data_IF_464635288049
#
_entry.id   IF_464635288049
#
_cell.length_a   1.000
_cell.length_b   1.000
_cell.length_c   1.000
_cell.angle_alpha   90.00
_cell.angle_beta   90.00
_cell.angle_gamma   90.00
#
_symmetry.space_group_name_H-M   'P 1'
#
loop_
_entity.id
_entity.type
_entity.pdbx_description
1 polymer ?
#
# COMPACT_ATOMS: atom_id res chain seq x y z
N UNK A 1 26.66 -5.83 -17.56
CA UNK A 1 27.46 -6.60 -16.74
C UNK A 1 26.82 -6.51 -15.18
N UNK A 2 26.17 -7.14 -14.51
CA UNK A 2 25.55 -7.03 -13.35
C UNK A 2 25.99 -6.77 -12.43
N UNK A 3 25.59 -5.38 -11.39
CA UNK A 3 26.15 -5.38 -10.12
C UNK A 3 25.16 -4.64 -9.58
N UNK A 4 24.46 -4.72 -8.34
CA UNK A 4 24.94 -5.53 -6.99
C UNK A 4 23.41 -5.71 -7.13
N UNK A 5 23.22 -7.10 -6.77
CA UNK A 5 22.02 -7.90 -6.65
C UNK A 5 21.54 -8.09 -5.15
N UNK A 6 21.05 -7.45 -4.56
CA UNK A 6 20.29 -7.56 -2.84
C UNK A 6 19.56 -8.39 -2.92
N UNK A 7 19.86 -9.88 -3.18
CA UNK A 7 18.23 -10.78 -3.14
C UNK A 7 18.34 -11.10 -1.48
N UNK A 8 16.93 -10.58 -0.96
CA UNK A 8 16.45 -10.87 0.21
C UNK A 8 16.29 -12.19 0.68
N UNK A 9 16.04 -13.05 -0.95
CA UNK A 9 16.00 -14.52 -0.76
C UNK A 9 17.15 -15.35 -0.28
N UNK A 10 18.06 -15.13 -0.61
CA UNK A 10 19.58 -15.23 0.05
C UNK A 10 19.70 -14.60 1.27
N UNK A 11 19.61 -13.87 1.83
CA UNK A 11 19.55 -13.53 3.28
C UNK A 11 18.73 -13.67 4.45
N UNK A 12 17.34 -13.79 3.61
CA UNK A 12 16.23 -14.89 4.64
C UNK A 12 16.34 -16.23 4.84
N UNK A 13 16.90 -16.67 3.92
CA UNK A 13 17.23 -18.66 3.33
C UNK A 13 18.10 -18.52 4.47
N UNK A 14 19.39 -17.42 4.63
CA UNK A 14 20.26 -18.04 5.65
C UNK A 14 20.55 -17.46 6.89
N UNK A 15 19.60 -16.65 7.20
CA UNK A 15 19.47 -15.55 8.23
C UNK A 15 18.10 -15.68 8.84
N UNK A 16 17.23 -15.93 8.31
CA UNK A 16 15.92 -16.45 8.64
C UNK A 16 15.06 -17.61 8.35
N UNK A 17 15.83 -18.55 8.13
CA UNK A 17 15.39 -20.11 6.78
C UNK A 17 13.50 -20.72 7.49
N UNK A 18 12.94 -20.20 8.91
CA UNK A 18 11.87 -20.49 9.30
C UNK A 18 10.92 -19.88 8.67
N UNK A 19 11.27 -18.65 8.36
CA UNK A 19 10.28 -17.35 7.79
C UNK A 19 10.13 -17.79 6.44
N UNK A 20 11.01 -18.74 5.57
CA UNK A 20 11.24 -18.92 4.15
C UNK A 20 10.17 -20.09 3.97
N UNK A 21 10.30 -21.05 4.97
CA UNK A 21 9.29 -22.04 5.78
C UNK A 21 7.57 -21.78 5.95
N UNK A 22 7.85 -20.93 6.70
CA UNK A 22 6.11 -20.24 6.75
C UNK A 22 5.61 -19.69 5.86
N UNK A 23 6.84 -19.10 5.16
CA UNK A 23 5.86 -18.26 4.15
C UNK A 23 5.47 -19.70 2.25
N UNK A 24 6.36 -20.63 2.10
CA UNK A 24 6.20 -22.06 1.60
C UNK A 24 4.15 -22.68 2.22
N UNK A 25 4.43 -21.99 3.71
CA UNK A 25 2.91 -22.76 4.21
C UNK A 25 1.69 -21.99 4.37
N UNK A 26 1.79 -21.02 4.35
CA UNK A 26 0.22 -19.94 4.37
C UNK A 26 0.11 -20.06 2.73
N UNK A 27 0.81 -20.09 1.63
CA UNK A 27 0.60 -20.26 0.30
C UNK A 27 -0.82 -21.64 0.00
N UNK A 28 -1.03 -22.30 1.15
CA UNK A 28 -2.08 -23.78 0.45
C UNK A 28 -3.43 -23.04 0.89
N UNK A 29 -3.69 -22.07 1.34
CA UNK A 29 -5.42 -21.53 1.79
C UNK A 29 -6.46 -20.62 0.94
N UNK A 30 -6.03 -20.41 -0.46
CA UNK A 30 -6.57 -19.99 -0.67
C UNK A 30 -7.16 -20.42 -2.52
N UNK A 31 -8.47 -20.94 -2.66
CA UNK A 31 -8.67 -21.56 -4.08
C UNK A 31 -9.22 -20.31 -5.03
N UNK A 32 -8.60 -19.70 -6.23
CA UNK A 32 -8.69 -18.83 -6.99
C UNK A 32 -8.80 -19.01 -7.94
N UNK A 33 -10.12 -19.10 -8.61
CA UNK A 33 -10.67 -19.30 -9.48
C UNK A 33 -11.59 -18.89 -10.49
N UNK A 34 -11.78 -18.30 -9.47
CA UNK A 34 -13.14 -17.05 -10.34
C UNK A 34 -13.32 -15.60 -10.00
N UNK A 35 -11.70 -15.18 -10.40
CA UNK A 35 -11.42 -13.65 -10.30
C UNK A 35 -10.82 -12.56 -11.57
N UNK A 36 -10.34 -14.43 -12.62
CA UNK A 36 -9.95 -13.59 -13.36
C UNK A 36 -10.83 -13.21 -14.29
N UNK A 37 -11.36 -12.68 -14.70
CA UNK A 37 -11.24 -11.80 -16.64
C UNK A 37 -10.99 -10.61 -16.63
N UNK A 38 -10.42 -9.63 -18.00
CA UNK A 38 -9.86 -8.59 -18.18
C UNK A 38 -8.70 -8.64 -18.88
N UNK A 39 -7.58 -9.35 -18.57
CA UNK A 39 -6.11 -8.84 -18.89
C UNK A 39 -4.71 -9.92 -18.75
N UNK A 40 -5.68 -11.46 -18.61
CA UNK A 40 -4.88 -12.53 -18.17
C UNK A 40 -3.95 -12.56 -19.60
N UNK A 41 -2.41 -12.26 -19.55
CA UNK A 41 -1.41 -12.68 -20.82
C UNK A 41 -1.53 -14.11 -20.86
N UNK A 42 -0.61 -14.48 -21.44
CA UNK A 42 -0.47 -16.33 -22.04
C UNK A 42 0.08 -17.06 -21.06
N UNK A 43 1.31 -15.91 -20.48
CA UNK A 43 1.65 -16.58 -18.66
C UNK A 43 1.19 -16.23 -17.42
N UNK A 44 -0.04 -15.87 -17.57
CA UNK A 44 -0.57 -15.99 -16.02
C UNK A 44 -0.42 -14.44 -15.46
N UNK A 45 0.41 -13.37 -16.21
CA UNK A 45 0.71 -12.28 -15.53
C UNK A 45 -0.66 -11.35 -15.80
N UNK A 46 -1.06 -10.45 -15.06
CA UNK A 46 -2.14 -9.75 -14.74
C UNK A 46 -1.99 -8.25 -14.44
N UNK A 47 -2.61 -7.48 -15.03
CA UNK A 47 -2.51 -5.85 -14.40
C UNK A 47 -3.99 -5.70 -13.81
N UNK A 48 -3.66 -5.18 -12.52
CA UNK A 48 -4.89 -4.66 -11.45
C UNK A 48 -5.68 -3.27 -12.12
N UNK A 49 -6.54 -3.27 -12.35
CA UNK A 49 -7.59 -1.57 -13.16
C UNK A 49 -7.28 -0.25 -12.84
N UNK A 50 -6.49 -0.13 -11.54
CA UNK A 50 -5.76 1.10 -11.25
C UNK A 50 -4.61 1.18 -10.94
N UNK A 51 -3.56 0.07 -11.41
CA UNK A 51 -2.54 -0.41 -10.94
C UNK A 51 -1.21 0.13 -12.31
N UNK A 52 -1.15 1.71 -12.29
CA UNK A 52 -0.66 1.93 -13.51
C UNK A 52 0.81 1.33 -13.57
N UNK A 53 1.86 1.16 -12.65
CA UNK A 53 3.05 0.91 -12.37
C UNK A 53 2.96 -0.70 -12.05
N UNK A 54 2.65 -1.48 -11.91
CA UNK A 54 2.52 -2.77 -11.16
C UNK A 54 1.83 -4.02 -12.48
N UNK A 55 2.95 -4.87 -12.25
CA UNK A 55 2.16 -6.13 -12.96
C UNK A 55 2.18 -7.52 -11.79
N UNK A 56 1.22 -8.20 -11.93
CA UNK A 56 0.73 -9.05 -10.99
C UNK A 56 0.83 -10.49 -11.63
N UNK A 57 1.60 -11.68 -10.91
CA UNK A 57 1.64 -12.72 -11.38
C UNK A 57 1.35 -14.24 -10.31
N UNK A 58 0.21 -15.06 -10.67
CA UNK A 58 -0.28 -15.76 -9.43
C UNK A 58 0.47 -17.10 -9.76
N UNK A 59 1.23 -17.45 -8.19
CA UNK A 59 1.54 -18.65 -7.68
C UNK A 59 0.57 -20.00 -7.87
N UNK A 60 1.28 -21.05 -8.00
CA UNK A 60 0.40 -22.41 -7.95
C UNK A 60 -0.21 -22.46 -6.66
N UNK A 61 0.14 -21.82 -5.80
CA UNK A 61 -0.15 -21.87 -4.46
C UNK A 61 -0.61 -20.66 -3.50
N UNK A 62 -1.66 -19.89 -4.37
CA UNK A 62 -2.93 -19.15 -4.10
C UNK A 62 -1.87 -17.56 -3.61
N UNK A 63 -0.45 -17.68 -3.70
CA UNK A 63 -0.02 -16.32 -3.44
C UNK A 63 0.15 -16.03 -4.64
N UNK A 64 1.03 -14.25 -4.72
CA UNK A 64 1.14 -13.59 -5.78
C UNK A 64 2.79 -13.24 -5.69
N UNK A 65 3.30 -13.29 -7.26
CA UNK A 65 4.49 -12.40 -7.48
C UNK A 65 3.86 -10.62 -7.90
N UNK A 66 4.27 -9.74 -7.85
CA UNK A 66 4.25 -8.56 -8.32
C UNK A 66 5.76 -7.67 -8.80
N UNK A 67 5.56 -7.07 -9.85
CA UNK A 67 6.48 -5.92 -10.01
C UNK A 67 5.88 -4.68 -10.21
N UNK A 68 6.73 -3.79 -9.30
CA UNK A 68 6.40 -2.31 -9.34
C UNK A 68 7.65 -1.41 -9.81
N UNK A 69 7.27 -0.65 -10.99
CA UNK A 69 8.16 -0.40 -11.78
C UNK A 69 8.17 -0.62 -13.38
N UNK A 70 8.30 -0.13 -14.53
CA UNK A 70 7.69 -0.18 -16.06
C UNK A 70 8.67 -1.41 -16.21
N UNK A 71 7.89 -2.82 -16.40
CA UNK A 71 8.51 -3.71 -17.31
C UNK A 71 7.96 -4.38 -18.59
N UNK A 72 7.89 -3.50 -19.65
CA UNK A 72 7.54 -3.52 -21.19
C UNK A 72 8.63 -3.23 -22.08
N UNK A 73 8.42 -3.30 -23.25
CA UNK A 73 9.58 -3.54 -23.90
C UNK A 73 9.10 -1.41 -24.28
N UNK A 74 10.09 -0.97 -25.00
CA UNK A 74 10.47 0.64 -24.88
C UNK A 74 8.58 0.70 -26.22
N UNK A 75 8.68 0.44 -27.43
CA UNK A 75 7.57 -0.02 -28.17
C UNK A 75 6.15 0.62 -27.26
N UNK A 76 5.98 -0.70 -26.23
CA UNK A 76 5.00 -0.81 -25.51
C UNK A 76 4.71 0.94 -24.31
N UNK A 77 5.84 1.23 -24.06
CA UNK A 77 5.90 2.69 -23.33
C UNK A 77 5.42 3.76 -23.86
N UNK A 78 5.69 4.36 -25.49
CA UNK A 78 5.33 5.23 -25.93
C UNK A 78 3.83 4.80 -26.50
N UNK A 79 3.13 3.90 -26.59
CA UNK A 79 2.13 3.70 -26.61
C UNK A 79 0.93 3.81 -25.43
N UNK A 80 1.74 3.32 -24.03
CA UNK A 80 0.83 4.07 -23.01
C UNK A 80 0.75 5.27 -23.02
N UNK A 81 2.00 5.86 -23.30
CA UNK A 81 1.99 7.62 -23.27
C UNK A 81 0.57 7.82 -24.21
N UNK A 82 0.38 7.51 -25.10
CA UNK A 82 -0.02 7.73 -26.22
C UNK A 82 -1.60 7.53 -26.00
N UNK A 83 -1.52 6.34 -25.17
CA UNK A 83 -3.03 5.59 -25.22
C UNK A 83 -4.25 6.56 -24.22
N UNK A 84 -5.24 6.99 -24.82
CA UNK A 84 -6.47 7.78 -24.00
C UNK A 84 -7.09 6.54 -23.59
N UNK A 85 -6.37 5.61 -23.62
CA UNK A 85 -6.74 4.00 -22.48
C UNK A 85 -6.29 4.52 -21.06
N UNK A 86 -7.01 5.90 -20.59
CA UNK A 86 -6.72 5.72 -19.24
C UNK A 86 -8.19 5.15 -18.58
N UNK A 87 -7.56 4.26 -18.29
CA UNK A 87 -8.83 3.36 -17.53
C UNK A 87 -9.37 3.89 -16.13
N UNK A 88 -8.84 5.13 -15.63
CA UNK A 88 -9.29 6.46 -14.89
C UNK A 88 -9.96 7.62 -15.42
N UNK A 89 -9.80 7.46 -16.85
CA UNK A 89 -10.74 8.68 -17.44
C UNK A 89 -9.87 9.89 -17.23
N UNK A 90 -9.12 10.33 -16.95
CA UNK A 90 -8.38 11.45 -17.03
C UNK A 90 -7.52 11.64 -18.64
N UNK A 91 -7.48 12.18 -19.19
CA UNK A 91 -6.66 12.35 -20.38
C UNK A 91 -5.00 12.73 -19.93
N UNK A 92 -4.83 13.13 -18.86
CA UNK A 92 -3.72 13.56 -18.50
C UNK A 92 -2.43 13.45 -17.55
N UNK A 93 -2.94 11.65 -17.32
CA UNK A 93 -1.79 10.97 -16.00
C UNK A 93 -0.38 11.15 -17.00
N UNK A 94 0.03 11.34 -18.23
CA UNK A 94 1.33 11.76 -18.09
C UNK A 94 1.56 12.77 -17.39
N UNK A 95 1.45 14.43 -17.61
CA UNK A 95 1.60 15.32 -17.28
C UNK A 95 1.38 15.49 -15.49
N UNK A 96 -0.16 15.00 -14.89
CA UNK A 96 -0.17 15.01 -13.67
C UNK A 96 0.45 13.95 -12.82
N UNK A 97 1.35 13.31 -13.02
CA UNK A 97 2.39 12.63 -12.54
C UNK A 97 3.20 13.39 -11.78
N UNK A 98 4.26 14.17 -12.99
CA UNK A 98 5.67 15.08 -12.19
C UNK A 98 4.77 15.80 -11.71
N UNK A 99 3.80 16.99 -12.02
CA UNK A 99 3.24 18.38 -11.67
C UNK A 99 3.09 17.76 -10.58
N UNK A 100 1.78 17.25 -9.79
CA UNK A 100 1.54 16.76 -8.27
C UNK A 100 2.15 15.93 -7.57
N UNK A 101 2.46 15.12 -8.30
CA UNK A 101 2.90 13.48 -7.33
C UNK A 101 4.65 14.05 -7.31
N UNK A 102 5.54 14.38 -8.22
CA UNK A 102 6.48 14.43 -8.51
C UNK A 102 6.75 12.97 -8.86
N UNK A 103 6.35 12.12 -9.68
CA UNK A 103 6.64 11.06 -9.79
C UNK A 103 6.55 10.97 -11.67
N UNK A 104 7.54 9.87 -11.83
CA UNK A 104 7.48 9.60 -13.05
C UNK A 104 6.19 8.92 -14.22
N UNK A 105 5.73 8.99 -15.07
CA UNK A 105 4.55 8.21 -15.35
C UNK A 105 5.26 6.91 -15.86
N UNK A 106 4.58 5.75 -15.35
CA UNK A 106 4.58 4.08 -15.33
C UNK A 106 5.90 3.83 -15.07
N UNK A 107 6.99 4.90 -13.99
CA UNK A 107 8.28 3.73 -14.10
C UNK A 107 8.21 4.63 -12.17
N UNK A 108 8.84 3.94 -12.01
CA UNK A 108 9.34 4.01 -10.34
C UNK A 108 11.12 4.73 -10.37
N UNK A 109 11.18 5.79 -9.32
CA UNK A 109 12.75 6.38 -9.60
C UNK A 109 13.83 5.24 -8.21
N UNK A 110 15.09 4.75 -8.80
CA UNK A 110 15.69 3.77 -7.59
C UNK A 110 15.55 4.06 -6.14
N UNK A 111 15.80 5.57 -5.85
CA UNK A 111 15.83 5.74 -4.64
C UNK A 111 14.34 5.76 -4.06
N UNK A 112 13.37 6.00 -4.74
CA UNK A 112 11.85 5.86 -4.33
C UNK A 112 11.44 4.31 -3.94
N UNK A 113 12.70 3.38 -4.39
CA UNK A 113 12.16 1.77 -4.21
C UNK A 113 12.91 1.30 -2.98
N UNK A 114 14.38 1.88 -2.95
CA UNK A 114 15.03 1.59 -1.96
C UNK A 114 15.00 2.17 -0.49
N UNK A 115 13.57 3.61 -0.40
CA UNK A 115 13.21 4.32 0.91
C UNK A 115 12.27 3.09 0.98
N UNK A 116 11.30 2.81 0.20
CA UNK A 116 9.85 1.47 0.51
C UNK A 116 10.73 0.38 0.83
N UNK A 117 11.99 -0.44 0.08
CA UNK A 117 11.81 -1.37 0.56
C UNK A 117 12.95 -1.26 2.09
N UNK A 118 13.52 -0.49 2.11
CA UNK A 118 14.24 -0.31 3.50
C UNK A 118 13.54 -0.28 4.98
N UNK A 119 12.39 0.48 4.56
CA UNK A 119 11.15 1.08 5.70
C UNK A 119 10.05 -0.65 5.87
N UNK A 120 9.92 -1.10 4.87
CA UNK A 120 9.19 -2.31 5.05
C UNK A 120 10.32 -3.73 5.53
N UNK A 121 11.35 -4.15 5.05
CA UNK A 121 12.21 -4.49 5.76
C UNK A 121 12.26 -4.44 7.19
N UNK A 122 12.59 -2.91 7.74
CA UNK A 122 12.25 -2.94 9.06
C UNK A 122 11.27 -3.11 9.50
N UNK A 123 10.37 -2.73 8.85
CA UNK A 123 8.70 -3.31 9.17
C UNK A 123 8.63 -4.69 9.48
N UNK A 124 8.93 -5.36 8.54
CA UNK A 124 8.91 -6.80 8.44
C UNK A 124 9.55 -7.67 9.78
N UNK A 125 10.90 -7.24 9.87
CA UNK A 125 11.95 -8.02 10.99
C UNK A 125 10.78 -7.89 12.33
N UNK A 126 10.61 -6.48 12.77
CA UNK A 126 10.21 -6.16 13.98
C UNK A 126 8.90 -7.29 14.16
N UNK A 127 8.16 -7.13 13.21
CA UNK A 127 6.93 -7.59 12.87
C UNK A 127 7.27 -9.40 13.20
N UNK A 128 7.98 -9.73 12.66
CA UNK A 128 8.27 -11.11 12.64
C UNK A 128 8.80 -11.20 13.79
N UNK A 129 9.67 -10.76 15.21
CA UNK A 129 10.15 -10.48 15.87
C UNK A 129 9.26 -10.99 17.05
N UNK A 130 8.51 -10.32 16.90
CA UNK A 130 7.14 -9.71 17.93
C UNK A 130 5.72 -11.27 17.53
N UNK A 131 5.74 -10.79 16.38
CA UNK A 131 4.53 -12.09 16.29
C UNK A 131 4.80 -13.40 15.68
N UNK A 132 6.05 -13.85 15.41
CA UNK A 132 6.30 -15.11 14.69
C UNK A 132 5.35 -15.66 13.43
N UNK A 133 4.37 -14.72 13.23
CA UNK A 133 3.98 -14.86 11.92
C UNK A 133 4.25 -14.20 10.51
N UNK A 134 4.06 -14.19 9.07
CA UNK A 134 4.21 -13.18 8.39
C UNK A 134 2.86 -12.18 8.07
N UNK A 135 3.27 -10.81 8.49
CA UNK A 135 2.39 -9.93 8.20
C UNK A 135 1.79 -9.51 6.49
N UNK A 136 0.75 -9.78 6.52
CA UNK A 136 -0.37 -9.74 5.38
C UNK A 136 -0.23 -8.37 4.20
N UNK A 137 0.92 -8.00 4.15
CA UNK A 137 1.44 -6.59 3.56
C UNK A 137 2.50 -7.39 2.16
N UNK A 138 2.85 -6.58 1.14
CA UNK A 138 3.61 -7.01 0.26
C UNK A 138 4.88 -6.93 0.84
N UNK A 139 5.52 -8.59 0.66
CA UNK A 139 7.33 -8.34 1.09
C UNK A 139 7.97 -8.26 0.25
N UNK A 140 8.60 -7.42 0.06
CA UNK A 140 9.86 -6.66 -1.34
C UNK A 140 10.60 -8.05 -1.11
N UNK A 141 11.45 -8.20 -2.14
CA UNK A 141 12.42 -9.40 -2.36
C UNK A 141 13.81 -8.76 -2.80
N UNK A 142 13.55 -8.27 -4.14
CA UNK A 142 14.77 -7.74 -4.62
C UNK A 142 14.23 -6.11 -5.28
N UNK A 143 15.48 -5.09 -5.18
CA UNK A 143 15.43 -4.09 -6.23
C UNK A 143 16.53 -4.38 -7.89
N UNK A 144 15.63 -3.77 -8.69
CA UNK A 144 16.69 -3.96 -9.75
C UNK A 144 16.51 -2.34 -10.48
N UNK A 145 17.62 -1.77 -10.96
CA UNK A 145 17.73 -0.75 -11.67
C UNK A 145 17.91 -0.71 -12.95
N UNK A 146 17.58 0.01 -13.94
CA UNK A 146 17.66 0.38 -15.37
C UNK A 146 19.14 0.81 -15.42
N UNK A 147 19.89 0.72 -16.43
CA UNK A 147 20.90 1.56 -17.07
C UNK A 147 20.30 2.58 -17.59
N UNK A 148 21.71 3.41 -18.12
CA UNK A 148 21.40 5.05 -18.20
C UNK A 148 21.08 4.61 -19.97
N UNK A 149 21.34 4.18 -20.12
CA UNK A 149 20.33 4.01 -22.01
C UNK A 149 19.28 3.60 -21.92
N UNK A 150 18.34 3.38 -21.43
CA UNK A 150 17.28 2.43 -21.31
C UNK A 150 16.09 3.75 -20.68
N UNK A 151 17.44 4.11 -19.67
CA UNK A 151 16.56 5.85 -18.72
C UNK A 151 16.77 6.66 -20.07
N UNK A 152 17.51 7.37 -21.22
CA UNK A 152 17.80 7.93 -22.04
C UNK A 152 16.61 7.70 -22.92
N UNK A 153 16.38 6.26 -23.65
CA UNK A 153 15.14 6.23 -24.25
C UNK A 153 13.99 6.26 -23.83
N UNK A 154 13.40 6.16 -22.39
CA UNK A 154 12.50 6.86 -21.29
C UNK A 154 12.63 8.18 -21.37
N UNK A 155 13.53 8.62 -21.25
CA UNK A 155 13.39 10.34 -21.08
C UNK A 155 13.05 11.01 -22.81
N UNK A 156 13.57 10.18 -23.86
CA UNK A 156 13.44 10.90 -25.10
C UNK A 156 11.31 10.35 -25.17
N UNK A 157 10.75 9.18 -24.82
CA UNK A 157 9.80 9.16 -25.07
C UNK A 157 8.93 10.45 -24.25
N UNK A 158 9.31 10.47 -23.09
CA UNK A 158 7.99 11.17 -22.16
C UNK A 158 8.74 13.20 -23.06
N UNK A 159 9.66 13.01 -23.32
CA UNK A 159 9.71 14.95 -24.14
C UNK A 159 9.33 14.86 -25.44
N UNK A 160 9.07 13.64 -25.97
CA UNK A 160 7.85 13.68 -27.38
C UNK A 160 6.51 13.71 -26.87
N UNK A 161 6.45 13.40 -25.61
CA UNK A 161 4.59 13.07 -25.42
C UNK A 161 4.02 13.95 -23.98
N UNK A 162 4.71 14.78 -23.69
CA UNK A 162 4.32 15.91 -22.42
C UNK A 162 4.74 17.28 -23.16
N UNK A 163 4.05 18.83 -22.35
CA UNK A 163 4.27 19.82 -22.90
C UNK A 163 6.20 20.19 -22.22
N UNK A 164 7.07 20.97 -22.43
CA UNK A 164 7.79 21.25 -21.90
C UNK A 164 8.17 21.34 -20.66
N UNK A 165 7.18 22.53 -20.27
CA UNK A 165 7.76 22.39 -18.76
C UNK A 165 7.08 21.19 -17.97
N UNK A 166 6.36 20.62 -18.46
CA UNK A 166 6.17 18.98 -17.77
C UNK A 166 7.14 18.19 -17.68
N UNK A 167 8.12 17.92 -18.85
CA UNK A 167 9.56 17.73 -19.22
C UNK A 167 10.84 18.01 -18.31
N UNK A 168 10.92 19.75 -18.38
CA UNK A 168 11.43 20.34 -17.00
C UNK A 168 11.39 19.87 -16.29
N UNK A 169 10.44 19.14 -15.37
CA UNK A 169 10.29 19.11 -13.80
C UNK A 169 10.56 17.39 -14.01
N UNK A 170 9.86 16.91 -14.87
CA UNK A 170 11.20 15.36 -15.38
C UNK A 170 12.11 14.87 -14.95
N UNK A 171 12.78 15.87 -15.67
CA UNK A 171 14.18 15.74 -15.63
C UNK A 171 14.68 16.35 -14.12
N UNK A 172 14.29 17.29 -13.33
CA UNK A 172 14.82 17.85 -12.81
C UNK A 172 14.70 16.93 -11.15
N UNK A 173 13.20 15.99 -11.55
CA UNK A 173 13.07 14.96 -10.71
C UNK A 173 14.34 13.81 -10.80
N UNK A 174 14.53 13.47 -12.28
CA UNK A 174 15.56 12.32 -12.64
C UNK A 174 17.33 12.92 -12.28
N UNK A 175 17.31 13.87 -11.84
CA UNK A 175 18.56 14.41 -12.32
C UNK A 175 19.60 13.80 -11.96
N UNK A 176 19.32 12.91 -10.79
CA UNK A 176 20.38 12.01 -9.79
C UNK A 176 20.04 11.18 -9.69
N UNK A 177 19.16 10.68 -10.43
CA UNK A 177 18.72 9.32 -9.76
C UNK A 177 18.25 8.11 -11.35
N UNK A 178 18.33 6.69 -10.78
CA UNK A 178 18.04 6.07 -12.20
C UNK A 178 16.74 5.68 -12.24
N UNK A 179 16.47 4.78 -12.95
CA UNK A 179 14.42 4.04 -13.34
C UNK A 179 15.04 3.03 -12.24
N UNK A 180 13.77 2.22 -11.43
CA UNK A 180 14.23 0.92 -11.19
C UNK A 180 12.83 0.39 -10.86
N UNK A 181 13.13 -1.01 -10.70
CA UNK A 181 11.79 -2.10 -10.67
C UNK A 181 12.08 -2.71 -8.96
N UNK A 182 10.94 -3.15 -8.44
CA UNK A 182 11.21 -3.76 -7.49
C UNK A 182 10.01 -4.64 -7.24
N UNK A 183 10.74 -6.03 -7.11
CA UNK A 183 10.01 -7.17 -7.15
C UNK A 183 9.57 -7.25 -5.68
N UNK A 184 8.13 -7.71 -5.78
CA UNK A 184 7.34 -8.45 -4.76
C UNK A 184 6.63 -9.97 -4.46
N UNK A 185 6.71 -10.26 -3.05
CA UNK A 185 5.69 -11.45 -2.93
C UNK A 185 4.80 -10.69 -2.18
N UNK A 186 3.42 -11.16 -2.32
CA UNK A 186 1.88 -10.85 -1.60
C UNK A 186 1.82 -12.19 -0.98
N UNK A 187 1.48 -12.79 0.44
CA UNK A 187 1.16 -13.91 0.90
C UNK A 187 -0.39 -14.24 0.62
N UNK A 188 -1.20 -12.91 0.10
CA UNK A 188 -2.59 -13.25 0.02
C UNK A 188 -2.62 -12.45 -1.41
N UNK A 189 -4.15 -12.45 -1.51
CA UNK A 189 -4.47 -11.63 -3.23
C UNK A 189 -4.31 -10.19 -2.52
N UNK A 190 -3.83 -9.44 -4.05
CA UNK A 190 -3.75 -8.09 -3.88
C UNK A 190 -4.55 -7.23 -4.50
N UNK A 191 -5.58 -7.80 -4.30
CA UNK A 191 -7.19 -6.74 -4.72
C UNK A 191 -7.42 -5.54 -3.83
N UNK A 192 -7.30 -4.72 -3.88
CA UNK A 192 -7.50 -3.52 -3.53
C UNK A 192 -9.17 -3.19 -3.33
N UNK A 193 -9.12 -2.37 -2.22
CA UNK A 193 -10.61 -1.62 -2.00
C UNK A 193 -11.12 -0.86 -3.37
N UNK A 194 -10.02 -0.08 -4.22
CA UNK A 194 -10.47 0.75 -5.10
C UNK A 194 -10.52 -0.09 -6.46
N UNK A 195 -10.11 -1.82 -6.31
CA UNK A 195 -10.05 -2.33 -7.59
C UNK A 195 -11.68 -3.05 -7.74
N UNK A 196 -12.27 -2.95 -6.32
CA UNK A 196 -13.55 -3.68 -6.00
C UNK A 196 -14.31 -2.52 -6.25
N UNK A 197 -14.41 -1.40 -6.79
CA UNK A 197 -15.67 -0.59 -7.23
C UNK A 197 -17.15 -1.58 -7.50
N UNK A 198 -18.50 -0.56 -6.62
CA UNK A 198 -19.23 -1.28 -6.02
C UNK A 198 -20.41 -1.91 -6.83
N UNK A 199 -20.35 -2.20 -8.28
CA UNK A 199 -20.89 -2.77 -9.29
C UNK A 199 -20.40 -4.03 -10.03
N UNK A 200 -19.13 -4.35 -8.83
CA UNK A 200 -18.38 -5.53 -9.52
C UNK A 200 -19.30 -6.60 -8.55
N UNK A 201 -19.77 -7.82 -9.50
CA UNK A 201 -20.48 -9.01 -8.46
C UNK A 201 -19.00 -9.82 -7.97
N UNK A 202 -18.05 -10.28 -8.09
CA UNK A 202 -17.08 -10.50 -7.68
C UNK A 202 -17.14 -9.71 -6.08
N UNK A 203 -17.45 -8.31 -5.95
CA UNK A 203 -17.51 -8.07 -4.43
C UNK A 203 -18.47 -8.38 -3.65
N UNK A 204 -19.45 -8.94 -4.11
CA UNK A 204 -20.44 -9.79 -3.07
C UNK A 204 -20.05 -11.07 -2.83
N UNK A 205 -18.56 -11.84 -3.53
CA UNK A 205 -17.96 -12.52 -2.19
C UNK A 205 -17.06 -12.43 -1.04
N UNK A 206 -16.74 -11.31 -1.13
CA UNK A 206 -16.04 -9.98 -0.16
C UNK A 206 -17.31 -9.83 0.52
N UNK A 207 -18.34 -9.50 0.50
CA UNK A 207 -19.41 -8.72 0.89
C UNK A 207 -20.20 -9.05 2.49
N UNK A 208 -19.94 -10.50 1.86
CA UNK A 208 -20.28 -11.71 3.00
C UNK A 208 -19.71 -11.31 4.69
N UNK A 209 -18.88 -10.92 4.55
CA UNK A 209 -17.74 -10.89 5.46
C UNK A 209 -16.92 -9.19 5.68
N UNK A 210 -17.80 -8.46 5.46
CA UNK A 210 -17.21 -6.63 5.73
C UNK A 210 -16.61 -6.17 6.72
N UNK A 211 -17.10 -6.84 8.10
CA UNK A 211 -17.02 -6.36 9.46
C UNK A 211 -15.11 -7.39 9.74
N UNK A 212 -15.14 -8.60 9.26
CA UNK A 212 -13.77 -9.36 9.23
C UNK A 212 -12.39 -8.60 8.55
N UNK A 213 -12.86 -7.73 7.19
CA UNK A 213 -12.03 -7.71 6.34
C UNK A 213 -11.65 -5.86 7.51
N UNK A 214 -12.53 -5.01 7.95
CA UNK A 214 -12.28 -4.11 8.19
C UNK A 214 -11.49 -4.16 9.77
N UNK A 215 -12.29 -5.56 10.70
CA UNK A 215 -11.12 -5.48 11.69
C UNK A 215 -10.06 -6.20 11.77
N UNK A 216 -9.39 -6.73 10.43
CA UNK A 216 -8.27 -7.23 10.09
C UNK A 216 -7.39 -5.88 9.76
N UNK A 217 -8.09 -5.15 9.05
CA UNK A 217 -7.02 -3.73 9.42
C UNK A 217 -6.72 -3.10 10.27
N UNK A 218 -7.83 -2.94 11.54
CA UNK A 218 -6.94 -2.49 12.33
C UNK A 218 -6.59 -3.68 13.40
N UNK A 219 -6.71 -4.46 13.19
CA UNK A 219 -5.33 -5.80 13.72
C UNK A 219 -3.69 -5.26 13.00
N UNK A 220 -3.72 -5.40 11.66
CA UNK A 220 -2.96 -4.91 11.55
C UNK A 220 -2.32 -3.50 11.66
N UNK A 221 -3.30 -2.43 11.81
CA UNK A 221 -2.63 -1.15 12.64
C UNK A 221 -2.15 -1.18 14.06
N UNK A 222 -3.03 -2.24 14.86
CA UNK A 222 -2.71 -2.45 16.27
C UNK A 222 -1.14 -3.12 15.98
N UNK A 223 -1.19 -4.00 15.34
CA UNK A 223 -0.23 -4.73 15.20
C UNK A 223 1.32 -4.07 14.70
N UNK A 224 1.62 -2.81 13.93
CA UNK A 224 2.14 -1.68 13.28
C UNK A 224 2.74 -1.16 14.62
N UNK A 225 1.50 -0.59 15.28
CA UNK A 225 1.62 0.08 16.10
C UNK A 225 2.52 -0.14 17.43
N UNK A 226 2.18 -1.47 17.86
CA UNK A 226 2.73 -2.40 19.11
C UNK A 226 4.35 -2.34 18.44
N UNK A 227 4.80 -2.41 17.37
CA UNK A 227 6.50 -2.78 16.76
C UNK A 227 6.69 -1.67 16.44
N UNK A 228 5.91 -0.18 16.64
CA UNK A 228 6.63 0.57 16.47
C UNK A 228 6.64 1.24 15.55
N UNK A 229 5.51 1.28 14.34
CA UNK A 229 5.23 2.20 13.22
C UNK A 229 4.03 2.26 13.10
N UNK A 230 3.47 3.55 12.02
CA UNK A 230 2.58 4.09 11.23
C UNK A 230 2.24 3.78 10.22
N UNK A 231 0.74 3.47 9.63
CA UNK A 231 1.17 2.92 8.38
C UNK A 231 1.03 4.46 7.32
N UNK A 232 0.98 5.69 7.75
CA UNK A 232 0.87 6.83 7.71
C UNK A 232 1.12 8.32 8.49
N UNK A 233 1.13 9.15 8.33
CA UNK A 233 1.16 10.24 8.78
C UNK A 233 0.50 11.49 8.26
N UNK A 234 0.07 12.51 8.91
CA UNK A 234 -1.14 13.70 7.92
C UNK A 234 -0.51 14.22 7.14
N UNK A 235 1.30 14.31 7.14
CA UNK A 235 1.96 14.64 6.01
C UNK A 235 1.57 13.71 4.61
N UNK A 236 1.69 12.93 4.76
CA UNK A 236 1.73 12.13 3.39
C UNK A 236 -0.11 12.31 3.02
N UNK A 237 -0.67 13.55 3.54
CA UNK A 237 -2.58 13.44 3.12
C UNK A 237 -2.15 13.94 1.36
N UNK A 238 -1.40 14.60 0.77
CA UNK A 238 -1.59 14.73 -0.75
C UNK A 238 -0.77 13.72 -1.27
N UNK A 239 0.39 12.82 -0.90
CA UNK A 239 1.04 11.73 -1.78
C UNK A 239 0.57 10.01 -1.87
N UNK A 240 -0.13 10.30 -0.31
CA UNK A 240 -1.33 8.73 -0.25
C UNK A 240 -0.92 8.22 0.87
N UNK A 241 -1.30 7.21 1.44
CA UNK A 241 -0.51 6.33 2.38
C UNK A 241 -0.93 4.92 2.13
N UNK A 242 -0.29 3.63 3.11
CA UNK A 242 -0.95 2.34 2.92
C UNK A 242 -1.96 2.43 3.55
N UNK A 243 -3.33 3.41 4.22
CA UNK A 243 -4.24 2.98 4.95
C UNK A 243 -5.51 4.07 3.57
N UNK A 244 -5.00 4.36 2.50
CA UNK A 244 -6.01 4.72 1.58
C UNK A 244 -6.26 3.51 0.50
N UNK A 245 -7.66 3.77 0.13
CA UNK A 245 -8.38 2.75 -0.37
C UNK A 245 -7.93 2.21 -1.42
N UNK A 246 -7.16 2.89 -2.91
CA UNK A 246 -6.21 1.97 -3.26
C UNK A 246 -5.07 1.44 -3.17
N UNK A 247 -4.67 1.54 -1.85
CA UNK A 247 -3.45 0.46 -0.99
C UNK A 247 -4.10 -0.62 0.05
N UNK A 248 -5.45 -0.64 0.61
CA UNK A 248 -5.66 -1.49 1.39
C UNK A 248 -6.38 -2.79 0.76
N UNK A 249 -6.09 -3.74 1.11
CA UNK A 249 -6.19 -5.05 0.75
C UNK A 249 -7.20 -5.65 1.08
N UNK A 250 -8.15 -6.41 -0.04
CA UNK A 250 -9.21 -7.32 0.21
C UNK A 250 -9.61 -8.48 1.57
N UNK A 251 -7.94 -9.11 1.34
CA UNK A 251 -7.42 -9.71 2.80
C UNK A 251 -7.20 -9.70 3.91
N UNK A 252 -7.64 -8.01 4.06
CA UNK A 252 -7.18 -7.57 5.54
C UNK A 252 -6.04 -7.15 5.37
N UNK A 253 -5.13 -6.71 4.48
CA UNK A 253 -3.45 -6.06 4.66
C UNK A 253 -3.83 -4.34 3.69
N UNK A 254 -2.51 -4.09 3.98
CA UNK A 254 -2.15 -2.97 3.53
C UNK A 254 -1.02 -2.62 2.50
N UNK A 255 -0.75 -2.32 1.43
CA UNK A 255 0.35 -2.10 0.38
C UNK A 255 0.88 -1.06 0.20
N UNK A 256 1.69 -0.61 -0.47
CA UNK A 256 2.37 0.76 -0.70
C UNK A 256 2.93 1.08 0.47
N UNK A 257 4.16 0.39 1.04
CA UNK A 257 4.60 0.91 2.17
C UNK A 257 5.55 2.01 2.60
N UNK A 258 5.97 2.70 1.77
CA UNK A 258 6.77 3.87 1.50
C UNK A 258 6.02 5.03 2.61
N UNK A 259 4.85 5.01 2.67
CA UNK A 259 4.54 5.85 3.94
C UNK A 259 4.51 5.38 5.40
N UNK A 260 4.95 4.16 5.50
CA UNK A 260 5.01 3.48 7.16
C UNK A 260 6.15 4.61 7.35
N UNK A 261 5.66 5.20 9.02
CA UNK A 261 7.06 5.76 9.64
C UNK A 261 7.22 5.09 11.04
N UNK A 262 8.33 5.42 11.63
CA UNK A 262 8.56 5.02 12.80
C UNK A 262 8.25 5.78 14.00
N UNK A 263 7.10 5.64 14.83
CA UNK A 263 7.15 6.34 15.74
C UNK A 263 7.90 6.83 16.89
N UNK A 264 9.33 6.85 16.63
CA UNK A 264 10.34 6.90 17.52
C UNK A 264 10.83 8.40 16.39
N UNK A 265 10.33 8.29 15.32
CA UNK A 265 11.21 9.56 14.47
C UNK A 265 10.09 10.82 14.68
N UNK A 266 9.19 10.86 15.73
CA UNK A 266 7.74 11.68 15.50
C UNK A 266 8.01 12.14 17.20
N UNK A 267 7.62 13.05 17.41
CA UNK A 267 7.34 13.92 18.54
C UNK A 267 5.52 13.40 19.40
N UNK A 268 5.29 13.51 20.17
CA UNK A 268 4.85 12.49 20.81
C UNK A 268 2.74 13.35 20.09
N UNK A 269 2.89 14.30 20.32
CA UNK A 269 1.36 14.99 19.28
C UNK A 269 1.72 14.63 18.22
N UNK A 270 2.75 14.74 17.35
CA UNK A 270 2.70 14.01 15.76
C UNK A 270 2.04 12.21 15.56
N UNK A 271 2.96 11.63 16.66
CA UNK A 271 2.65 10.39 16.39
C UNK A 271 1.10 10.32 17.09
N UNK A 272 0.49 10.78 18.21
CA UNK A 272 -0.99 10.85 18.23
C UNK A 272 -1.85 11.37 16.89
N UNK A 273 -1.75 12.69 16.82
CA UNK A 273 -2.39 12.89 15.28
C UNK A 273 -2.14 11.85 14.14
N UNK A 274 -1.24 11.12 14.02
CA UNK A 274 -0.97 10.39 12.51
C UNK A 274 -1.54 9.00 13.47
N UNK A 275 -1.52 8.78 14.58
CA UNK A 275 -2.91 7.44 14.96
C UNK A 275 -4.01 7.68 14.47
N UNK A 276 -4.48 9.02 15.13
CA UNK A 276 -6.24 9.29 14.89
C UNK A 276 -6.43 9.54 13.52
N UNK A 277 -5.05 10.03 12.44
CA UNK A 277 -5.54 10.10 11.26
C UNK A 277 -5.66 8.49 10.93
N UNK A 278 -5.27 7.65 11.15
CA UNK A 278 -5.01 6.71 10.38
C UNK A 278 -6.55 5.45 10.91
N UNK A 279 -6.60 5.70 11.98
CA UNK A 279 -8.09 5.30 12.28
C UNK A 279 -9.76 5.98 11.61
N UNK A 280 -9.43 7.58 11.32
CA UNK A 280 -10.26 8.39 10.23
C UNK A 280 -10.19 7.35 8.71
N UNK A 281 -8.77 7.07 8.61
CA UNK A 281 -8.30 6.56 6.93
C UNK A 281 -9.39 5.00 7.09
N UNK A 282 -8.91 4.11 7.85
CA UNK A 282 -9.75 2.74 7.95
C UNK A 282 -11.26 3.41 7.84
N UNK A 283 -12.00 3.87 8.23
CA UNK A 283 -13.03 4.56 8.41
C UNK A 283 -13.65 4.89 7.29
N UNK A 284 -12.64 6.08 6.25
CA UNK A 284 -12.63 6.39 5.09
C UNK A 284 -13.07 5.21 3.95
N UNK A 285 -12.00 4.84 4.18
CA UNK A 285 -11.90 3.34 3.09
C UNK A 285 -13.25 2.29 3.60
N UNK A 286 -13.39 1.61 4.89
CA UNK A 286 -14.44 0.98 5.02
C UNK A 286 -15.99 1.48 4.33
N UNK A 287 -15.93 2.96 4.43
CA UNK A 287 -17.41 3.45 3.66
C UNK A 287 -17.51 3.62 2.69
N UNK A 288 -16.38 3.36 1.99
CA UNK A 288 -15.79 3.29 0.10
C UNK A 288 -16.25 1.53 -0.05
N UNK A 289 -15.82 0.67 0.83
CA UNK A 289 -15.71 -0.86 0.72
C UNK A 289 -17.31 -1.00 0.84
N UNK A 290 -17.84 -0.32 2.02
CA UNK A 290 -19.46 -0.97 2.33
C UNK A 290 -20.32 -0.48 1.26
N UNK A 291 -20.11 0.41 -0.14
CA UNK A 291 -20.80 1.05 -0.67
C UNK A 291 -22.12 1.35 -0.34
N UNK A 292 -22.08 2.57 0.61
CA UNK A 292 -22.98 3.13 0.97
C UNK A 292 -23.86 4.10 0.10
N UNK A 293 -24.20 3.96 -0.97
CA UNK A 293 -24.98 4.82 -1.81
C UNK A 293 -25.97 5.62 -1.14
N UNK A 294 -25.56 6.82 -0.69
CA UNK A 294 -26.08 7.61 0.41
C UNK A 294 -25.69 9.21 -0.40
N UNK A 295 -27.02 9.63 -0.95
CA UNK A 295 -26.43 10.90 -1.82
C UNK A 295 -26.92 12.00 -0.58
N UNK A 296 -27.05 11.98 0.72
CA UNK A 296 -27.31 12.48 1.89
C UNK A 296 -25.81 12.77 2.63
N UNK A 297 -25.55 14.07 2.47
CA UNK A 297 -24.58 14.39 2.99
C UNK A 297 -24.06 14.00 4.76
N UNK A 298 -25.34 14.20 5.02
CA UNK A 298 -26.01 14.45 6.53
C UNK A 298 -25.46 12.93 6.87
N UNK A 299 -26.40 11.95 6.31
CA UNK A 299 -26.32 10.58 6.31
C UNK A 299 -24.67 9.91 6.37
N UNK A 300 -23.98 10.78 5.42
CA UNK A 300 -22.44 10.05 5.37
C UNK A 300 -21.65 10.16 6.39
N UNK A 301 -21.91 11.50 7.29
CA UNK A 301 -21.50 12.30 8.10
C UNK A 301 -21.47 11.31 9.35
N UNK A 302 -22.83 10.71 9.67
CA UNK A 302 -23.54 10.24 10.85
C UNK A 302 -22.75 8.75 10.70
N UNK A 303 -23.04 8.11 9.62
CA UNK A 303 -22.13 6.72 9.35
C UNK A 303 -20.99 6.88 9.58
N UNK A 304 -20.43 7.70 9.04
CA UNK A 304 -18.88 8.05 9.37
C UNK A 304 -18.12 8.28 10.45
N UNK A 305 -19.34 9.07 11.36
CA UNK A 305 -18.87 8.93 12.92
C UNK A 305 -19.07 7.70 13.59
N UNK A 306 -20.40 6.80 13.35
CA UNK A 306 -20.44 5.50 14.00
C UNK A 306 -19.70 4.58 13.34
N UNK A 307 -18.94 4.82 12.06
CA UNK A 307 -17.80 3.58 12.18
C UNK A 307 -16.36 4.33 12.56
N UNK A 308 -16.24 5.62 12.80
CA UNK A 308 -15.39 5.89 13.71
C UNK A 308 -15.09 5.74 15.11
N UNK A 309 -16.19 5.44 15.90
CA UNK A 309 -16.85 5.10 17.40
C UNK A 309 -16.40 3.28 17.24
N UNK A 310 -17.01 2.83 16.29
CA UNK A 310 -16.85 1.09 16.52
C UNK A 310 -15.72 0.49 16.09
N UNK A 311 -14.76 1.56 15.27
CA UNK A 311 -13.38 0.95 15.09
C UNK A 311 -12.22 1.67 16.14
N UNK A 312 -12.82 2.82 16.75
CA UNK A 312 -12.61 2.99 18.24
C UNK A 312 -12.18 2.41 19.26
N UNK A 313 -13.54 2.03 19.64
CA UNK A 313 -13.65 0.76 20.94
C UNK A 313 -13.35 -0.48 20.25
N UNK A 314 -13.50 -0.70 19.21
CA UNK A 314 -12.49 -2.24 19.17
C UNK A 314 -10.88 -1.86 19.05
N UNK A 315 -10.20 -1.13 18.62
CA UNK A 315 -8.44 -0.87 18.73
C UNK A 315 -8.53 -0.56 20.14
N UNK A 316 -9.36 0.20 21.12
CA UNK A 316 -9.35 0.44 22.07
C UNK A 316 -9.06 -0.84 23.23
N UNK A 317 -10.19 -2.00 22.61
CA UNK A 317 -9.90 -3.01 23.51
C UNK A 317 -8.66 -3.95 22.91
N UNK A 318 -8.34 -4.18 21.51
CA UNK A 318 -7.74 -4.73 21.34
C UNK A 318 -6.79 -4.69 20.88
N UNK A 319 -6.10 -3.60 21.23
CA UNK A 319 -4.47 -2.67 21.75
C UNK A 319 -3.60 -3.54 23.01
N UNK A 320 -4.95 -2.99 24.03
CA UNK A 320 -4.77 -3.66 25.44
C UNK A 320 -4.35 -5.32 25.48
N UNK A 321 -5.34 -5.82 24.88
CA UNK A 321 -5.31 -7.69 25.25
C UNK A 321 -3.91 -7.91 24.07
N UNK A 322 -3.63 -7.19 22.84
CA UNK A 322 -2.36 -7.41 21.68
C UNK A 322 -1.34 -7.56 22.93
N UNK A 323 -1.13 -6.22 23.59
CA UNK A 323 0.28 -5.98 24.37
C UNK A 323 0.51 -6.59 25.26
N UNK A 324 -0.91 -7.17 25.97
CA UNK A 324 -0.49 -8.17 27.35
C UNK A 324 -0.55 -9.49 26.64
N UNK A 325 -0.57 -10.12 25.80
CA UNK A 325 -0.27 -11.24 25.11
C UNK A 325 0.88 -11.15 24.28
N UNK A 326 1.59 -10.33 23.97
CA UNK A 326 3.09 -10.23 23.15
C UNK A 326 4.03 -9.65 24.20
N UNK A 327 3.49 -9.35 25.26
CA UNK A 327 4.63 -8.80 26.33
C UNK A 327 4.98 -7.34 25.93
N UNK A 328 4.53 -6.51 24.96
CA UNK A 328 5.27 -5.37 24.86
C UNK A 328 4.42 -4.48 25.08
N UNK A 329 4.96 -2.92 25.05
CA UNK A 329 4.81 -1.55 26.10
C UNK A 329 3.82 -1.49 24.85
N UNK A 330 2.85 -0.64 24.71
CA UNK A 330 1.97 0.24 24.22
C UNK A 330 2.99 1.39 24.00
N UNK A 331 3.39 2.45 22.89
CA UNK A 331 4.14 3.52 22.55
C UNK A 331 2.92 4.47 23.42
N UNK A 332 3.89 5.12 24.55
CA UNK A 332 3.62 6.81 25.38
C UNK A 332 2.37 7.56 24.69
N UNK A 333 2.82 7.93 23.04
CA UNK A 333 1.62 8.56 22.51
C UNK A 333 0.00 7.86 22.38
N UNK A 334 0.56 7.15 22.02
CA UNK A 334 -0.71 5.97 22.40
C UNK A 334 -1.56 5.46 23.44
N UNK A 335 -0.54 5.40 24.29
CA UNK A 335 -1.13 4.88 25.62
C UNK A 335 -2.14 6.39 26.42
N UNK A 336 -1.41 7.22 26.00
CA UNK A 336 -2.54 8.70 26.78
C UNK A 336 -3.53 8.57 25.65
N UNK A 337 -3.14 8.67 24.65
CA UNK A 337 -4.79 7.97 23.60
C UNK A 337 -5.98 7.76 24.34
N UNK A 338 -5.36 6.55 24.89
CA UNK A 338 -6.23 5.39 25.50
C UNK A 338 -6.72 5.79 26.92
N UNK A 339 -6.09 6.43 27.67
CA UNK A 339 -6.61 7.28 29.14
C UNK A 339 -7.61 8.47 29.00
N UNK A 340 -7.45 8.84 27.80
CA UNK A 340 -7.79 10.34 27.68
C UNK A 340 -9.41 9.94 27.28
N UNK A 341 -10.06 11.42 26.78
CA UNK A 341 -11.77 11.32 26.15
C UNK A 341 -11.17 10.84 24.89
N UNK A 342 -11.48 10.05 24.78
CA UNK A 342 -11.64 9.39 23.13
C UNK A 342 -12.55 10.72 22.46
N UNK A 343 -13.49 10.48 22.88
CA UNK A 343 -14.82 11.33 21.97
C UNK A 343 -13.89 12.88 21.88
N UNK A 344 -13.74 13.18 22.45
CA UNK A 344 -13.05 14.64 22.82
C UNK A 344 -12.06 15.13 21.65
N UNK A 345 -11.04 13.81 21.84
CA UNK A 345 -9.92 13.99 20.94
C UNK A 345 -10.18 13.80 20.21
N UNK A 346 -11.07 12.79 19.26
CA UNK A 346 -11.70 12.79 18.12
C UNK A 346 -12.25 13.79 17.02
N UNK A 347 -13.37 14.39 18.05
CA UNK A 347 -13.73 15.64 17.61
C UNK A 347 -13.06 16.92 17.66
N UNK A 348 -11.94 17.11 17.91
CA UNK A 348 -11.13 18.08 18.29
C UNK A 348 -10.01 17.70 16.71
N UNK A 349 -9.67 16.57 16.24
CA UNK A 349 -9.39 16.19 14.88
C UNK A 349 -10.09 16.26 14.05
N UNK A 350 -11.46 15.58 14.06
CA UNK A 350 -12.39 15.59 12.98
C UNK A 350 -12.66 17.19 12.44
N UNK A 351 -12.06 18.60 12.69
CA UNK A 351 -12.29 20.02 12.56
C UNK A 351 -10.52 19.86 11.30
N UNK A 352 -10.58 18.82 10.71
CA UNK A 352 -8.84 18.79 10.06
C UNK A 352 -8.67 18.27 8.77
N UNK A 353 -10.25 17.80 8.12
CA UNK A 353 -10.72 17.05 7.34
C UNK A 353 -10.47 18.45 5.76
#
# INVERSE_FOLDING_TARGET
>A
MMEQKISLTNSLQNDSPEIFKLLQSYSKQMSAEEVFSGNLTIDGVFTLKNHKRSKFKKLEEGAFLSLKGFLGELSDYSLLLKADQNILGNKNTAQMFPMLERKIPFQCLYSELVKEYEVSVRFIEKYLELYKTVPNIPIPLAIYSYDDEYKGKILTALEESVPKFVFEEIITITRNDSFGVMKYFYPSAPFRVMDVRSRDPRAELFWGSNNSIIFSWCDLLIESVLIGFLPGTKHFAIQGTALDPQNLLLSGGFSDLGSLVSISELSEEVALESFVYCIQKIAKSSLLLLDLKIENSSMKEERKSYLIGKINSYIEKKLESTSKEYGCSIPKPIKKFLENDTESILKNYNCLT
#
